data_IF_060413295995
#
_entry.id   IF_060413295995
#
_cell.length_a   1.000
_cell.length_b   1.000
_cell.length_c   1.000
_cell.angle_alpha   90.00
_cell.angle_beta   90.00
_cell.angle_gamma   90.00
#
_symmetry.space_group_name_H-M   'P 1'
#
loop_
_entity.id
_entity.type
_entity.pdbx_description
1 polymer ?
#
# COMPACT_ATOMS: atom_id res chain seq x y z
N UNK A 1 -4.77 -5.46 18.13
CA UNK A 1 -3.78 -4.90 17.21
C UNK A 1 -2.29 -5.52 17.19
N UNK A 2 -1.55 -5.50 18.32
CA UNK A 2 -0.57 -6.16 18.12
C UNK A 2 -0.29 -7.47 18.06
N UNK A 3 -1.55 -8.86 18.28
CA UNK A 3 -1.63 -9.94 17.68
C UNK A 3 -1.54 -10.52 16.42
N UNK A 4 -2.36 -9.23 15.91
CA UNK A 4 -2.37 -9.21 14.33
C UNK A 4 -1.18 -9.22 13.28
N UNK A 5 -0.74 -7.94 14.38
CA UNK A 5 1.14 -7.59 13.54
C UNK A 5 1.99 -8.90 13.77
N UNK A 6 2.06 -9.68 14.63
CA UNK A 6 2.53 -10.76 14.93
C UNK A 6 2.07 -12.00 14.01
N UNK A 7 1.04 -11.77 13.97
CA UNK A 7 0.63 -12.73 12.79
C UNK A 7 0.67 -12.48 11.49
N UNK A 8 0.89 -11.10 11.32
CA UNK A 8 1.56 -10.73 9.94
C UNK A 8 2.82 -11.36 9.62
N UNK A 9 3.71 -10.84 10.61
CA UNK A 9 5.54 -11.92 10.59
C UNK A 9 5.22 -13.19 10.48
N UNK A 10 4.54 -13.92 10.83
CA UNK A 10 4.35 -14.98 10.33
C UNK A 10 3.72 -15.50 9.46
N UNK A 11 2.79 -14.83 8.66
CA UNK A 11 2.21 -15.24 7.20
C UNK A 11 3.19 -15.06 6.27
N UNK A 12 4.10 -14.02 6.80
CA UNK A 12 5.42 -13.56 5.63
C UNK A 12 6.15 -14.61 5.56
N UNK A 13 6.81 -15.26 6.87
CA UNK A 13 7.78 -16.69 7.45
C UNK A 13 7.36 -17.56 6.64
N UNK A 14 5.44 -17.77 6.77
CA UNK A 14 5.31 -18.80 6.06
C UNK A 14 5.45 -19.19 4.24
N UNK A 15 5.39 -17.69 3.46
CA UNK A 15 5.23 -17.73 2.40
C UNK A 15 6.83 -17.66 2.02
N UNK A 16 6.70 -19.01 0.57
CA UNK A 16 8.42 -18.60 -0.14
C UNK A 16 8.89 -17.46 -0.35
N UNK A 17 9.88 -17.69 0.14
CA UNK A 17 11.31 -16.42 -0.34
C UNK A 17 11.19 -14.72 0.78
N UNK A 18 10.02 -15.35 2.17
CA UNK A 18 9.58 -14.44 2.85
C UNK A 18 10.63 -14.59 4.25
N UNK A 19 11.13 -13.53 4.33
CA UNK A 19 11.87 -13.84 5.95
C UNK A 19 11.97 -12.65 6.92
N UNK A 20 11.31 -12.79 7.97
CA UNK A 20 11.05 -11.72 8.98
C UNK A 20 12.07 -12.48 10.20
N UNK A 21 13.25 -11.46 10.73
CA UNK A 21 14.01 -11.93 11.76
C UNK A 21 13.42 -12.02 13.23
N UNK A 22 13.33 -12.92 14.46
CA UNK A 22 13.03 -13.09 15.31
C UNK A 22 13.57 -11.98 16.74
N UNK A 23 14.46 -11.44 15.78
CA UNK A 23 15.32 -9.87 16.57
C UNK A 23 14.75 -8.39 16.10
N UNK A 24 13.45 -8.86 15.65
CA UNK A 24 12.46 -7.45 14.92
C UNK A 24 11.01 -8.04 15.28
N UNK A 25 10.39 -6.76 15.42
CA UNK A 25 8.86 -6.85 15.96
C UNK A 25 8.55 -5.81 15.43
N UNK A 26 7.18 -5.86 15.08
CA UNK A 26 6.29 -4.70 14.79
C UNK A 26 5.22 -4.43 15.60
N UNK A 27 5.48 -3.21 16.02
CA UNK A 27 4.72 -2.80 17.43
C UNK A 27 3.80 -1.04 17.12
N UNK A 28 2.89 -1.40 17.94
CA UNK A 28 2.49 0.53 17.67
C UNK A 28 3.35 1.19 18.65
N UNK A 29 3.62 1.91 17.62
CA UNK A 29 4.68 2.99 18.40
C UNK A 29 3.24 4.40 18.71
N UNK A 30 3.59 4.96 19.89
CA UNK A 30 2.66 6.34 20.33
C UNK A 30 2.85 7.25 19.72
N UNK A 31 2.07 8.24 18.89
CA UNK A 31 2.33 9.36 17.72
C UNK A 31 2.92 8.79 16.15
N UNK A 32 3.28 7.76 16.44
CA UNK A 32 4.09 7.33 15.06
C UNK A 32 3.26 6.48 14.47
N UNK A 33 2.25 5.46 14.72
CA UNK A 33 1.74 4.25 14.04
C UNK A 33 2.05 3.13 14.36
N UNK A 34 2.39 2.40 13.37
CA UNK A 34 2.78 1.05 13.61
C UNK A 34 4.50 0.93 13.01
N UNK A 35 5.43 0.52 13.66
CA UNK A 35 6.88 0.75 13.38
C UNK A 35 7.64 -0.62 13.76
N UNK A 36 8.60 -1.25 12.81
CA UNK A 36 9.50 -1.91 13.27
C UNK A 36 10.23 -1.92 14.13
N UNK A 37 10.97 -2.46 15.56
CA UNK A 37 11.62 -2.37 16.19
C UNK A 37 12.40 -3.55 16.40
N UNK A 38 13.79 -3.16 17.45
CA UNK A 38 14.98 -4.46 17.42
C UNK A 38 14.25 -4.58 18.88
N UNK A 39 14.32 -6.12 19.16
CA UNK A 39 14.26 -7.00 20.27
C UNK A 39 15.16 -6.65 21.26
N UNK A 40 16.27 -7.07 20.31
CA UNK A 40 18.21 -6.88 20.48
C UNK A 40 19.25 -6.32 19.61
N UNK A 41 20.05 -6.36 19.76
CA UNK A 41 21.33 -5.68 19.47
C UNK A 41 21.45 -6.54 17.76
N UNK A 42 21.03 -5.92 16.81
CA UNK A 42 21.24 -6.31 15.24
C UNK A 42 22.35 -5.90 14.38
N UNK A 43 23.79 -6.83 14.56
CA UNK A 43 24.75 -6.53 13.86
C UNK A 43 24.68 -6.39 12.66
N UNK A 44 25.62 -4.90 12.28
CA UNK A 44 25.71 -4.72 10.42
C UNK A 44 25.27 -5.99 9.81
N UNK A 45 25.20 -5.71 8.59
CA UNK A 45 24.91 -6.09 7.69
C UNK A 45 23.90 -8.10 7.94
N UNK A 46 23.33 -7.68 9.16
CA UNK A 46 22.65 -8.75 9.38
C UNK A 46 21.09 -8.48 8.44
N UNK A 47 20.56 -9.78 7.85
CA UNK A 47 19.22 -10.31 7.20
C UNK A 47 18.47 -10.05 8.18
N UNK A 48 17.61 -8.97 8.46
CA UNK A 48 16.22 -8.88 8.87
C UNK A 48 14.80 -9.30 8.27
N UNK A 49 14.57 -8.94 7.05
CA UNK A 49 13.43 -9.12 6.83
C UNK A 49 13.84 -9.21 5.00
N UNK A 50 13.11 -9.97 3.87
CA UNK A 50 13.24 -10.13 2.85
C UNK A 50 11.40 -10.61 2.14
N UNK A 51 11.35 -10.01 1.50
CA UNK A 51 10.23 -10.24 0.75
C UNK A 51 9.99 -10.57 -0.87
N UNK A 52 9.67 -11.96 -0.67
CA UNK A 52 10.57 -12.55 -2.22
C UNK A 52 8.95 -11.90 -2.89
N UNK A 53 8.91 -12.44 -4.10
CA UNK A 53 8.31 -12.58 -5.42
C UNK A 53 6.26 -13.17 -4.65
N UNK A 54 6.31 -13.95 -4.10
CA UNK A 54 5.37 -14.69 -3.20
C UNK A 54 5.11 -13.87 -2.20
N UNK A 55 5.49 -12.85 -1.63
CA UNK A 55 5.13 -12.27 -0.64
C UNK A 55 4.65 -10.56 -1.08
N UNK A 56 5.30 -10.37 -1.97
CA UNK A 56 4.79 -8.86 -2.30
C UNK A 56 4.39 -9.23 -3.46
N UNK A 57 3.98 -9.95 -4.75
CA UNK A 57 3.21 -9.68 -6.08
C UNK A 57 2.41 -9.53 -6.13
N UNK A 58 1.43 -10.05 -4.78
CA UNK A 58 -0.05 -10.02 -4.69
C UNK A 58 -0.68 -8.59 -4.29
N UNK A 59 0.70 -7.22 -3.93
CA UNK A 59 -0.21 -6.25 -3.24
C UNK A 59 0.64 -5.70 -4.56
N UNK A 60 0.95 -6.42 -5.23
CA UNK A 60 1.16 -5.04 -6.44
C UNK A 60 0.45 -4.39 -7.79
N UNK A 61 0.82 -3.50 -8.11
CA UNK A 61 -0.39 -2.85 -9.17
C UNK A 61 0.13 -3.64 -10.64
N UNK A 62 0.85 -4.61 -11.00
CA UNK A 62 0.93 -5.40 -11.89
C UNK A 62 0.07 -6.84 -11.88
N UNK A 63 -0.06 -7.22 -10.83
CA UNK A 63 -0.96 -8.45 -10.30
C UNK A 63 -2.19 -7.70 -9.96
N UNK A 64 -2.94 -5.92 -9.01
CA UNK A 64 -4.00 -5.89 -9.72
C UNK A 64 -4.49 -5.90 -11.19
N UNK A 65 -3.61 -5.55 -12.16
CA UNK A 65 -3.98 -5.31 -13.27
C UNK A 65 -4.31 -6.68 -14.42
N UNK A 66 -3.23 -7.57 -13.71
CA UNK A 66 -3.38 -9.12 -14.75
C UNK A 66 -4.90 -9.06 -14.32
N UNK A 67 -5.04 -9.20 -12.57
CA UNK A 67 -6.08 -9.70 -12.07
C UNK A 67 -7.12 -8.58 -12.85
N UNK A 68 -7.81 -7.57 -12.58
CA UNK A 68 -8.36 -6.90 -13.65
C UNK A 68 -8.94 -7.15 -15.17
N UNK A 69 -7.64 -7.66 -15.46
CA UNK A 69 -7.70 -8.05 -17.04
C UNK A 69 -8.46 -9.35 -16.85
N UNK A 70 -8.68 -9.67 -16.80
CA UNK A 70 -9.55 -10.97 -16.29
C UNK A 70 -10.92 -11.01 -15.51
N UNK A 71 -10.78 -9.90 -14.71
CA UNK A 71 -12.16 -10.05 -13.81
C UNK A 71 -12.86 -8.74 -14.36
N UNK A 72 -12.14 -8.02 -14.52
CA UNK A 72 -13.00 -6.42 -14.52
C UNK A 72 -12.37 -5.87 -15.70
N UNK A 73 -12.94 -6.13 -16.66
CA UNK A 73 -12.35 -5.36 -18.25
C UNK A 73 -12.72 -4.31 -18.36
N UNK A 74 -14.44 -3.77 -18.00
CA UNK A 74 -14.98 -2.69 -18.09
C UNK A 74 -14.14 -1.58 -17.11
N UNK A 75 -13.86 -2.49 -15.81
CA UNK A 75 -13.25 -0.97 -14.74
C UNK A 75 -11.78 -0.49 -15.85
N UNK A 76 -11.24 -1.41 -16.54
CA UNK A 76 -9.79 -1.21 -17.34
C UNK A 76 -10.52 0.14 -18.10
N UNK A 77 -11.39 -0.23 -18.99
CA UNK A 77 -11.99 0.81 -20.30
C UNK A 77 -12.24 2.34 -19.62
N UNK A 78 -12.97 1.88 -18.38
CA UNK A 78 -12.86 3.52 -18.05
C UNK A 78 -11.57 4.31 -17.55
N UNK A 79 -11.01 3.08 -16.97
CA UNK A 79 -9.53 3.94 -16.37
C UNK A 79 -8.59 4.26 -17.83
N UNK A 80 -8.79 3.46 -18.85
CA UNK A 80 -7.88 4.27 -20.19
C UNK A 80 -9.03 5.28 -20.77
N UNK A 81 -9.80 5.28 -20.73
CA UNK A 81 -10.73 6.34 -21.02
C UNK A 81 -10.65 8.08 -20.38
N UNK A 82 -10.26 7.86 -18.98
CA UNK A 82 -9.96 8.42 -18.09
C UNK A 82 -8.85 8.80 -18.26
N UNK A 83 -7.60 7.97 -18.20
CA UNK A 83 -6.54 8.76 -18.74
C UNK A 83 -6.45 8.72 -20.27
N UNK A 84 -7.39 8.33 -21.34
CA UNK A 84 -7.41 9.09 -22.36
C UNK A 84 -7.47 11.04 -23.03
N UNK A 85 -8.96 11.10 -21.58
CA UNK A 85 -8.90 12.54 -21.49
C UNK A 85 -8.46 14.19 -20.80
N UNK A 86 -7.58 13.24 -20.47
CA UNK A 86 -6.29 14.30 -19.69
C UNK A 86 -4.77 13.81 -20.33
N UNK A 87 -4.09 14.65 -20.86
CA UNK A 87 -3.09 14.71 -20.74
C UNK A 87 -1.61 14.58 -20.05
N UNK A 88 -1.97 15.33 -19.00
CA UNK A 88 -1.73 15.76 -17.35
C UNK A 88 -1.77 14.40 -16.75
N UNK A 89 -2.58 13.51 -16.98
CA UNK A 89 -2.64 11.92 -16.33
C UNK A 89 -2.00 10.89 -17.53
N UNK A 90 -1.93 11.30 -18.55
CA UNK A 90 -1.19 10.43 -19.58
C UNK A 90 0.22 10.46 -19.53
N UNK A 91 0.73 11.78 -19.45
CA UNK A 91 2.23 12.06 -19.79
C UNK A 91 2.63 11.86 -17.91
N UNK A 92 2.14 12.57 -16.52
CA UNK A 92 2.06 12.11 -15.51
C UNK A 92 2.39 10.93 -14.98
N UNK A 93 3.67 11.20 -14.25
CA UNK A 93 4.07 9.75 -13.82
C UNK A 93 2.85 8.65 -13.70
N UNK A 94 3.94 7.74 -14.10
CA UNK A 94 2.98 6.12 -14.15
C UNK A 94 2.71 5.92 -12.55
N UNK A 95 2.96 6.83 -11.71
CA UNK A 95 1.93 6.76 -10.21
C UNK A 95 0.59 6.18 -10.37
N UNK A 96 -0.03 7.29 -11.13
CA UNK A 96 -1.38 7.43 -11.07
C UNK A 96 -2.11 5.94 -11.34
N UNK A 97 -2.16 5.66 -12.54
CA UNK A 97 -2.68 4.52 -13.23
C UNK A 97 -2.24 3.54 -12.05
N UNK A 98 -0.99 2.83 -11.73
CA UNK A 98 -0.86 1.92 -10.44
C UNK A 98 -1.35 2.19 -9.45
N UNK A 99 -1.09 3.39 -8.64
CA UNK A 99 -1.69 3.56 -8.21
C UNK A 99 -3.98 3.01 -7.89
N UNK A 100 -3.96 3.72 -9.13
CA UNK A 100 -5.38 3.27 -8.98
C UNK A 100 -6.17 2.06 -9.46
N UNK A 101 -5.47 1.02 -9.96
CA UNK A 101 -5.22 -0.29 -10.26
C UNK A 101 -5.62 -0.54 -9.20
N UNK A 102 -4.14 -0.76 -8.41
CA UNK A 102 -4.02 -1.12 -7.12
C UNK A 102 -4.81 -0.45 -5.77
N UNK A 103 -5.51 0.60 -5.92
CA UNK A 103 -6.27 0.85 -5.12
C UNK A 103 -7.45 -0.02 -4.93
N UNK A 104 -8.09 -0.04 -6.25
CA UNK A 104 -9.58 -0.73 -6.73
C UNK A 104 -9.19 -2.15 -6.34
N UNK A 105 -8.24 -2.47 -6.63
CA UNK A 105 -8.13 -4.31 -6.31
C UNK A 105 -8.48 -4.43 -4.81
N UNK A 106 -7.44 -3.37 -3.92
CA UNK A 106 -7.40 -3.50 -2.79
C UNK A 106 -9.22 -3.49 -2.07
N UNK A 107 -9.57 -2.42 -2.73
CA UNK A 107 -11.35 -2.45 -2.17
C UNK A 107 -12.13 -3.70 -2.58
N UNK A 108 -12.10 -4.16 -3.96
CA UNK A 108 -12.55 -4.97 -4.11
C UNK A 108 -12.38 -6.56 -3.67
N UNK A 109 -10.76 -6.79 -3.58
CA UNK A 109 -11.07 -7.98 -3.01
C UNK A 109 -10.54 -8.07 -1.13
N UNK A 110 -10.46 -6.74 -0.91
CA UNK A 110 -10.59 -6.84 0.25
C UNK A 110 -11.31 -5.53 1.45
N UNK A 111 -12.64 -5.71 1.44
CA UNK A 111 -13.72 -4.99 2.00
C UNK A 111 -13.48 -4.15 3.13
N UNK A 112 -13.29 -2.51 3.10
CA UNK A 112 -13.80 -1.88 3.88
C UNK A 112 -14.46 -2.30 5.08
N UNK A 113 -14.17 -3.42 6.18
CA UNK A 113 -15.40 -4.12 6.94
C UNK A 113 -15.61 -3.40 8.35
N UNK A 114 -16.94 -3.32 8.41
CA UNK A 114 -17.71 -2.13 9.50
C UNK A 114 -17.03 -2.20 10.93
N UNK A 115 -16.66 -3.29 11.23
CA UNK A 115 -16.45 -3.83 12.31
C UNK A 115 -14.38 -4.27 11.86
N UNK A 116 -13.33 -3.73 11.80
CA UNK A 116 -12.36 -3.66 11.51
C UNK A 116 -11.72 -5.04 12.30
N UNK A 117 -11.59 -4.43 13.75
CA UNK A 117 -11.24 -5.16 15.01
C UNK A 117 -11.56 -6.47 15.20
N UNK A 118 -12.63 -6.89 15.16
CA UNK A 118 -12.88 -8.03 15.58
C UNK A 118 -12.82 -8.91 13.77
N UNK A 119 -13.02 -8.24 12.83
CA UNK A 119 -12.44 -9.11 11.37
C UNK A 119 -11.24 -9.20 11.54
N UNK A 120 -10.22 -8.43 12.08
CA UNK A 120 -8.98 -8.59 11.90
C UNK A 120 -8.74 -9.51 13.18
N UNK A 121 -9.10 -9.68 14.72
CA UNK A 121 -8.79 -10.39 15.64
C UNK A 121 -9.44 -12.13 15.32
N UNK A 122 -10.61 -12.22 14.41
CA UNK A 122 -11.06 -13.50 13.98
C UNK A 122 -9.97 -14.23 12.82
N UNK A 123 -9.50 -13.15 11.93
CA UNK A 123 -8.64 -13.93 11.20
C UNK A 123 -7.24 -14.23 11.94
N UNK A 124 -7.08 -13.19 12.50
CA UNK A 124 -5.87 -13.83 13.52
C UNK A 124 -5.83 -14.81 14.08
N UNK A 125 -6.79 -15.47 14.86
CA UNK A 125 -7.33 -16.71 15.36
C UNK A 125 -7.53 -17.78 14.59
N UNK A 126 -7.65 -17.36 13.19
CA UNK A 126 -7.13 -18.66 12.25
C UNK A 126 -6.29 -19.18 12.23
N UNK A 127 -5.55 -20.63 12.44
CA UNK A 127 -4.78 -21.43 12.79
C UNK A 127 -3.28 -21.17 11.41
N UNK A 128 -4.07 -20.67 9.55
CA UNK A 128 -3.22 -20.26 8.98
C UNK A 128 -4.09 -19.13 8.23
N UNK A 129 -3.84 -18.19 8.58
CA UNK A 129 -4.28 -16.80 7.85
C UNK A 129 -3.54 -16.76 6.87
N UNK A 130 -4.80 -16.04 5.88
CA UNK A 130 -4.00 -15.85 4.51
C UNK A 130 -2.82 -13.81 4.60
N UNK A 131 -1.83 -14.90 3.85
CA UNK A 131 -1.04 -12.92 3.97
C UNK A 131 -1.94 -11.68 3.22
N UNK A 132 -2.70 -12.39 2.41
CA UNK A 132 -3.36 -10.77 1.39
C UNK A 132 -4.17 -10.29 2.57
N UNK A 133 -5.69 -11.09 2.69
CA UNK A 133 -6.32 -10.23 3.71
C UNK A 133 -5.84 -10.07 5.03
N UNK A 134 -5.21 -10.59 5.54
CA UNK A 134 -4.42 -10.14 6.90
C UNK A 134 -3.54 -9.11 7.12
N UNK A 135 -2.97 -8.86 5.92
CA UNK A 135 -1.77 -7.61 5.59
C UNK A 135 -2.63 -6.57 5.27
N UNK A 136 -4.36 -6.54 4.43
CA UNK A 136 -4.65 -5.69 4.04
C UNK A 136 -5.79 -5.07 5.10
N UNK A 137 -6.24 -5.84 6.33
CA UNK A 137 -7.08 -5.80 7.02
C UNK A 137 -6.17 -4.89 8.48
N UNK A 138 -4.65 -5.22 8.28
CA UNK A 138 -3.39 -4.68 9.17
C UNK A 138 -3.13 -3.24 9.14
N UNK A 139 -3.61 -2.58 7.77
CA UNK A 139 -3.66 -1.57 7.04
C UNK A 139 -4.13 -0.26 8.30
N UNK A 140 -3.82 0.62 8.30
CA UNK A 140 -3.87 1.72 8.92
C UNK A 140 -5.52 1.88 8.44
N UNK A 141 -6.38 2.34 9.73
CA UNK A 141 -7.77 2.77 8.70
C UNK A 141 -8.10 4.32 8.74
N UNK A 142 -7.15 4.76 9.63
CA UNK A 142 -7.16 6.66 8.86
C UNK A 142 -5.37 6.83 8.57
N UNK A 143 -5.62 7.48 7.41
CA UNK A 143 -3.97 8.15 6.99
C UNK A 143 -4.38 9.89 6.77
N UNK A 144 -3.39 10.43 8.40
CA UNK A 144 -3.16 11.95 7.98
C UNK A 144 -2.98 12.40 6.87
N UNK A 145 -3.59 12.54 5.68
CA UNK A 145 -2.91 13.19 4.42
C UNK A 145 -4.10 14.55 4.07
N UNK A 146 -3.51 16.06 3.26
CA UNK A 146 -4.12 16.42 3.00
C UNK A 146 -5.88 16.05 2.46
N UNK A 147 -5.85 14.93 1.66
CA UNK A 147 -6.91 14.30 1.22
C UNK A 147 -8.20 14.43 2.45
N UNK A 148 -7.60 14.62 3.31
CA UNK A 148 -8.41 14.19 4.10
C UNK A 148 -8.91 15.49 4.98
N UNK A 149 -8.09 16.85 5.09
CA UNK A 149 -8.10 17.56 6.05
C UNK A 149 -9.27 19.00 5.42
N UNK A 150 -10.22 18.81 6.66
CA UNK A 150 -11.22 20.23 6.54
C UNK A 150 -10.19 21.76 6.60
N UNK A 151 -11.21 22.60 6.27
CA UNK A 151 -10.68 24.28 6.10
C UNK A 151 -10.04 25.10 7.05
N UNK A 152 -10.25 24.42 8.26
CA UNK A 152 -9.27 24.96 9.47
C UNK A 152 -7.88 24.15 9.37
N UNK A 153 -7.90 22.84 8.86
CA UNK A 153 -6.52 22.55 8.59
C UNK A 153 -5.29 23.09 7.83
N UNK A 154 -6.48 23.16 6.51
CA UNK A 154 -5.73 24.03 5.53
C UNK A 154 -5.14 25.64 5.84
N UNK A 155 -5.81 26.67 6.70
CA UNK A 155 -5.69 27.72 7.07
C UNK A 155 -4.26 27.54 8.03
N UNK A 156 -4.17 26.68 8.77
CA UNK A 156 -2.74 26.40 8.94
C UNK A 156 -1.87 26.48 8.61
N UNK A 157 -1.96 26.07 7.18
CA UNK A 157 -1.10 26.53 5.88
C UNK A 157 -1.01 27.80 5.01
N UNK A 158 -1.77 28.98 6.00
CA UNK A 158 -1.54 30.21 5.47
C UNK A 158 -0.44 30.85 5.09
N UNK A 159 0.93 30.52 5.06
CA UNK A 159 1.92 30.42 4.70
C UNK A 159 2.80 30.06 4.16
N UNK A 160 2.32 28.87 3.25
CA UNK A 160 2.28 28.12 2.52
C UNK A 160 1.54 27.99 1.17
N UNK A 161 1.25 29.04 0.84
CA UNK A 161 0.34 29.09 -0.61
C UNK A 161 0.05 28.07 -1.56
N UNK A 162 1.43 27.95 -1.93
CA UNK A 162 1.47 26.73 -3.38
C UNK A 162 1.32 25.65 -2.64
N UNK A 163 2.17 24.84 -1.42
CA UNK A 163 1.93 23.73 -0.86
C UNK A 163 0.22 23.09 -0.93
N UNK A 164 -0.57 24.62 0.13
CA UNK A 164 -2.15 24.97 0.19
C UNK A 164 -3.23 24.15 -1.29
N UNK A 165 -2.50 25.36 -1.83
CA UNK A 165 -3.19 24.88 -3.31
C UNK A 165 -3.05 23.60 -4.27
N UNK A 166 -1.71 23.22 -4.39
CA UNK A 166 -1.75 21.61 -4.80
C UNK A 166 -2.31 20.67 -3.67
N UNK A 167 -1.89 20.71 -2.68
CA UNK A 167 -2.97 19.71 -1.84
C UNK A 167 -4.62 19.80 -2.10
N UNK A 168 -5.09 20.79 -1.94
CA UNK A 168 -6.50 21.11 -2.21
C UNK A 168 -6.71 20.85 -3.47
N UNK A 169 -5.81 21.05 -4.70
CA UNK A 169 -5.92 20.34 -6.63
C UNK A 169 -5.77 18.82 -5.95
N UNK A 170 -5.46 18.25 -5.42
CA UNK A 170 -5.36 16.67 -5.10
C UNK A 170 -6.45 16.04 -4.96
N UNK A 171 -7.09 16.84 -3.62
CA UNK A 171 -8.28 16.26 -3.20
C UNK A 171 -9.56 16.41 -4.37
N UNK A 172 -9.73 17.41 -4.63
CA UNK A 172 -10.60 17.59 -6.14
C UNK A 172 -10.08 16.70 -7.04
N UNK A 173 -9.58 16.57 -7.83
CA UNK A 173 -8.65 15.43 -8.82
C UNK A 173 -9.17 14.12 -8.46
N UNK A 174 -9.03 13.72 -6.91
CA UNK A 174 -9.59 12.43 -6.95
C UNK A 174 -10.69 12.29 -6.69
N UNK A 175 -11.51 13.25 -6.21
CA UNK A 175 -13.01 13.16 -6.14
C UNK A 175 -13.36 13.31 -8.03
N UNK A 176 -12.62 13.41 -8.76
CA UNK A 176 -13.09 13.88 -10.18
C UNK A 176 -12.97 11.87 -10.57
N UNK A 177 -11.86 11.77 -10.49
CA UNK A 177 -11.52 10.46 -10.99
C UNK A 177 -12.52 9.46 -9.78
N UNK A 178 -12.74 9.74 -8.60
CA UNK A 178 -14.21 8.47 -8.31
C UNK A 178 -15.17 8.28 -8.81
N UNK A 179 -15.82 9.71 -9.06
CA UNK A 179 -17.23 10.53 -10.05
C UNK A 179 -16.64 9.90 -11.34
N UNK A 180 -15.53 9.60 -12.21
CA UNK A 180 -15.83 9.21 -13.48
C UNK A 180 -15.73 7.65 -13.42
N UNK A 181 -14.92 7.09 -12.40
CA UNK A 181 -14.84 5.61 -12.32
C UNK A 181 -16.28 4.68 -12.03
N UNK A 182 -16.77 5.19 -10.86
CA UNK A 182 -18.22 4.79 -9.79
C UNK A 182 -19.58 5.66 -10.28
N UNK A 183 -19.11 6.73 -10.34
CA UNK A 183 -20.81 7.64 -10.40
C UNK A 183 -20.78 8.19 -9.20
N UNK A 184 -22.02 8.80 -8.91
CA UNK A 184 -22.30 9.22 -7.49
C UNK A 184 -22.42 8.21 -6.27
N UNK A 185 -23.42 7.15 -7.15
CA UNK A 185 -23.83 5.84 -6.26
C UNK A 185 -23.42 4.56 -6.34
N UNK A 186 -22.29 4.60 -6.10
CA UNK A 186 -21.70 3.06 -6.17
C UNK A 186 -21.67 2.73 -4.51
N UNK A 187 -22.30 1.32 -4.39
CA UNK A 187 -22.64 0.49 -3.52
C UNK A 187 -21.34 -0.78 -3.32
N UNK A 188 -20.20 -0.52 -4.00
CA UNK A 188 -20.27 -1.68 -4.04
C UNK A 188 -18.41 -0.98 -3.55
N UNK A 189 -18.28 0.18 -3.95
CA UNK A 189 -16.90 1.03 -3.36
C UNK A 189 -16.96 2.43 -3.19
N UNK A 190 -17.46 2.72 -2.13
CA UNK A 190 -17.38 3.83 -1.59
C UNK A 190 -16.37 4.90 -1.55
N UNK A 191 -16.92 5.98 -1.56
CA UNK A 191 -15.80 7.31 -1.85
C UNK A 191 -14.57 7.72 -0.31
N UNK A 192 -14.91 7.08 0.44
CA UNK A 192 -14.52 7.35 1.40
C UNK A 192 -13.08 6.13 1.50
N UNK A 193 -13.42 4.97 1.32
CA UNK A 193 -13.24 3.44 1.08
C UNK A 193 -11.53 3.83 -0.36
N UNK A 194 -12.32 4.48 -1.22
CA UNK A 194 -11.16 4.97 -2.47
C UNK A 194 -10.33 6.16 -1.88
N UNK A 195 -10.48 7.05 -1.17
CA UNK A 195 -10.06 7.87 -0.48
C UNK A 195 -8.49 7.48 0.12
N UNK A 196 -9.24 6.22 1.03
CA UNK A 196 -8.44 5.61 2.02
C UNK A 196 -7.22 4.70 0.89
N UNK A 197 -7.87 3.81 0.12
CA UNK A 197 -6.88 3.16 -0.27
C UNK A 197 -5.50 3.85 -1.57
N UNK A 198 -6.25 5.34 -1.80
CA UNK A 198 -5.71 6.23 -2.65
C UNK A 198 -3.92 6.13 -1.48
N UNK A 199 -4.56 7.19 -0.45
CA UNK A 199 -3.99 7.51 0.91
C UNK A 199 -3.06 6.69 1.20
N UNK A 200 -3.44 5.47 1.67
CA UNK A 200 -2.28 4.07 2.21
C UNK A 200 -1.70 4.02 0.71
N UNK A 201 -1.88 3.87 -0.54
CA UNK A 201 -0.56 4.03 -1.52
C UNK A 201 0.39 5.04 -1.64
N UNK A 202 -0.39 5.64 -1.89
CA UNK A 202 0.72 7.24 -1.63
C UNK A 202 1.66 7.27 -0.12
N UNK A 203 1.38 6.32 0.92
CA UNK A 203 1.85 6.90 2.31
C UNK A 203 2.82 5.69 2.45
N UNK A 204 2.94 4.45 1.60
CA UNK A 204 3.28 3.21 2.22
C UNK A 204 3.67 2.34 0.58
N UNK A 205 3.45 2.66 -0.45
CA UNK A 205 3.62 2.33 -1.68
C UNK A 205 4.94 2.31 -1.87
N UNK A 206 6.20 1.52 -1.99
CA UNK A 206 7.15 1.42 -2.58
C UNK A 206 6.55 1.85 -4.01
N UNK A 207 8.27 2.49 -5.01
CA UNK A 207 7.89 2.84 -6.53
C UNK A 207 9.32 3.05 -6.82
N UNK A 208 10.09 3.23 -8.04
CA UNK A 208 11.15 3.47 -8.41
C UNK A 208 11.58 2.74 -9.50
N UNK A 209 12.69 3.71 -9.95
CA UNK A 209 13.54 2.66 -11.65
C UNK A 209 13.57 1.79 -11.54
N UNK A 210 13.70 0.65 -10.56
CA UNK A 210 13.62 -0.67 -10.84
C UNK A 210 12.88 -1.84 -9.55
N UNK A 211 11.30 -0.77 -9.10
CA UNK A 211 10.76 -1.39 -8.28
C UNK A 211 9.80 -1.28 -8.77
N UNK A 212 8.72 -2.52 -8.34
CA UNK A 212 7.26 -2.60 -8.47
C UNK A 212 6.66 -1.50 -7.63
N UNK A 213 5.30 -1.07 -8.30
CA UNK A 213 4.55 -0.11 -7.56
C UNK A 213 3.44 -1.12 -6.56
N UNK A 214 3.79 -1.14 -5.10
CA UNK A 214 3.50 -2.86 -4.35
C UNK A 214 3.50 -1.92 -3.01
N UNK A 215 3.09 -2.35 -1.99
CA UNK A 215 2.77 -2.53 -0.80
C UNK A 215 3.86 -3.60 -0.24
N UNK A 216 5.11 -3.48 0.37
CA UNK A 216 4.88 -4.31 1.05
C UNK A 216 5.03 -4.87 2.46
N UNK A 217 3.87 -6.56 2.51
CA UNK A 217 4.02 -6.63 3.56
C UNK A 217 4.81 -6.76 4.70
N UNK A 218 4.27 -6.72 5.76
CA UNK A 218 5.69 -6.41 7.04
C UNK A 218 6.16 -4.78 7.91
N UNK A 219 6.20 -3.83 6.51
CA UNK A 219 6.63 -2.94 6.91
C UNK A 219 5.45 -1.99 6.60
N UNK A 220 5.31 -1.21 7.50
CA UNK A 220 4.11 0.27 7.94
C UNK A 220 4.83 1.22 8.89
N UNK A 221 5.85 1.73 8.19
CA UNK A 221 6.78 3.15 8.44
C UNK A 221 6.93 3.69 7.21
N UNK A 222 6.30 4.95 7.01
CA UNK A 222 7.12 5.90 6.22
C UNK A 222 8.47 6.97 6.47
N UNK A 223 9.15 5.59 7.43
CA UNK A 223 10.34 6.15 7.88
C UNK A 223 11.73 5.65 7.25
N UNK A 224 12.72 6.80 6.68
CA UNK A 224 13.59 6.93 6.09
C UNK A 224 14.79 5.70 6.36
N UNK A 225 14.68 4.99 6.54
CA UNK A 225 14.90 3.49 7.52
C UNK A 225 14.90 2.94 6.42
N UNK A 226 13.82 2.65 5.01
CA UNK A 226 13.58 2.21 4.22
C UNK A 226 14.86 1.78 3.22
N UNK A 227 15.71 2.83 3.04
CA UNK A 227 16.78 2.88 1.90
C UNK A 227 17.95 1.47 2.61
N UNK A 228 17.48 1.02 3.66
CA UNK A 228 18.70 -0.01 3.60
C UNK A 228 18.16 -1.39 3.64
N UNK A 229 17.50 -1.32 3.79
CA UNK A 229 16.32 -2.70 3.73
C UNK A 229 16.14 -2.53 2.07
N UNK A 230 15.79 -1.64 1.22
CA UNK A 230 15.54 -1.80 0.02
C UNK A 230 17.06 -2.12 -0.84
N UNK A 231 18.04 -2.03 0.01
CA UNK A 231 19.59 -2.30 -0.64
C UNK A 231 19.83 -3.53 -0.91
N UNK A 232 19.20 -4.28 0.36
CA UNK A 232 19.05 -5.52 0.31
C UNK A 232 18.37 -6.37 -0.93
N UNK A 233 17.09 -5.84 -1.20
CA UNK A 233 16.10 -6.56 -2.32
C UNK A 233 17.00 -6.35 -3.54
N UNK A 234 17.93 -5.28 -3.31
CA UNK A 234 18.49 -4.91 -4.79
C UNK A 234 19.70 -5.78 -5.16
N UNK A 235 19.89 -6.17 -3.78
CA UNK A 235 21.34 -7.39 -3.85
C UNK A 235 20.84 -8.81 -4.63
N UNK A 236 19.65 -9.24 -4.34
CA UNK A 236 18.97 -10.44 -4.02
C UNK A 236 18.69 -10.29 -5.92
N UNK A 237 17.75 -9.12 -6.06
CA UNK A 237 17.36 -9.62 -7.78
C UNK A 237 18.62 -9.43 -8.80
N UNK A 238 19.68 -8.38 -8.21
CA UNK A 238 21.17 -8.59 -9.23
C UNK A 238 21.38 -10.24 -9.32
N UNK A 239 21.33 -11.01 -8.04
CA UNK A 239 22.34 -11.99 -8.11
C UNK A 239 21.00 -13.48 -8.79
N UNK A 240 19.81 -13.04 -9.01
CA UNK A 240 19.01 -13.93 -9.37
C UNK A 240 18.95 -13.91 -11.41
N UNK A 241 19.49 -12.46 -11.48
CA UNK A 241 19.48 -11.83 -13.38
C UNK A 241 20.53 -12.80 -13.63
N UNK A 242 21.48 -12.78 -13.16
CA UNK A 242 23.10 -13.50 -13.24
C UNK A 242 23.14 -14.98 -13.25
N UNK A 243 21.60 -15.31 -13.05
CA UNK A 243 21.94 -17.08 -12.90
C UNK A 243 20.55 -17.54 -13.77
N UNK A 244 20.04 -16.48 -14.47
CA UNK A 244 19.25 -17.34 -16.11
C UNK A 244 20.11 -16.57 -17.08
N UNK A 245 21.25 -15.95 -17.15
CA UNK A 245 22.29 -15.85 -18.10
C UNK A 245 23.38 -16.57 -18.12
N UNK A 246 23.38 -17.93 -17.64
CA UNK A 246 24.30 -19.04 -17.83
C UNK A 246 24.12 -19.93 -18.36
#
# INVERSE_FOLDING_TARGET
MEVALKRVADAVRRTRGGVVSIAIEARLIPGMGVGIVAREHIPKDTLVFQAGQDVWYPFSAEHALETAQQKAPGFLNQLNQLLASSRALREGSAFVPSALVLGVHMLVNFPHAEDPETTLMAMASMDTPPLDELYVNALPRYVDLPLYWNDKQFEELQGCEEARRAMQHGARFYSQVYKHLFGTNNQFVNQEAFFWAISTLMSRATSGQNQPFALIPFFVTGSTMLTTVMNAFRTSMRRRASQFTQ
#
